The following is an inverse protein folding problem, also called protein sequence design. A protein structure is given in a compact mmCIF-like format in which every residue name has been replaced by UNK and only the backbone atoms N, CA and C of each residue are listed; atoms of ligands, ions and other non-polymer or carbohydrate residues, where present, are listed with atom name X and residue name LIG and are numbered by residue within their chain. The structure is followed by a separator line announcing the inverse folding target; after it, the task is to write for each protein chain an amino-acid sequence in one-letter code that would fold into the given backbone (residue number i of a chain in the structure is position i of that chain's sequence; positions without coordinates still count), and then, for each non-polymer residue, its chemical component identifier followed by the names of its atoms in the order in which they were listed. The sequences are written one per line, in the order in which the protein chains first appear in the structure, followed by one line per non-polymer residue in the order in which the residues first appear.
data_IF_985694562734
#
_entry.id   IF_985694562734
#
_cell.length_a   1.000
_cell.length_b   1.000
_cell.length_c   1.000
_cell.angle_alpha   90.00
_cell.angle_beta   90.00
_cell.angle_gamma   90.00
#
_symmetry.space_group_name_H-M   'P 1'
#
loop_
_entity.id
_entity.type
_entity.pdbx_description
1 polymer ?
#
# COMPACT_ATOMS: atom_id res chain seq x y z
N UNK A 1 4.08 -22.47 3.32
CA UNK A 1 3.20 -23.36 4.68
C UNK A 1 1.63 -23.14 4.16
N UNK A 2 0.27 -24.28 5.18
CA UNK A 2 -0.74 -24.13 5.28
C UNK A 2 -1.39 -22.98 5.43
N UNK A 3 -1.05 -22.28 6.40
CA UNK A 3 -1.75 -20.33 6.23
C UNK A 3 -1.41 -19.53 5.63
N UNK A 4 -0.42 -20.08 4.55
CA UNK A 4 -0.84 -18.79 3.32
C UNK A 4 -1.49 -19.50 2.49
N UNK A 5 -2.32 -20.39 2.16
CA UNK A 5 -3.32 -20.62 1.27
C UNK A 5 -4.88 -20.77 1.99
N UNK A 6 -5.07 -19.94 1.15
CA UNK A 6 -6.69 -19.64 1.74
C UNK A 6 -8.12 -20.72 1.40
N UNK A 7 -8.65 -21.16 2.19
CA UNK A 7 -10.21 -21.61 2.14
C UNK A 7 -10.89 -20.95 0.95
N UNK A 8 -11.99 -21.29 0.50
CA UNK A 8 -12.61 -20.99 -0.03
C UNK A 8 -13.68 -19.73 1.41
N UNK A 9 -14.14 -20.27 2.10
CA UNK A 9 -14.75 -19.36 2.91
C UNK A 9 -13.98 -17.87 3.70
N UNK A 10 -11.77 -18.12 3.55
CA UNK A 10 -11.78 -17.44 3.71
C UNK A 10 -11.57 -16.08 3.02
N UNK A 11 -11.31 -16.71 1.86
CA UNK A 11 -11.52 -16.06 0.47
C UNK A 11 -12.96 -15.00 0.75
N UNK A 12 -13.54 -14.94 0.64
CA UNK A 12 -14.95 -14.67 0.60
C UNK A 12 -15.03 -13.50 1.69
N UNK A 13 -14.54 -14.12 2.68
CA UNK A 13 -14.53 -13.23 3.93
C UNK A 13 -13.70 -11.56 3.81
N UNK A 14 -11.98 -12.47 2.88
CA UNK A 14 -11.46 -11.16 2.56
C UNK A 14 -12.12 -10.79 1.66
N UNK A 15 -12.66 -11.04 0.70
CA UNK A 15 -13.66 -10.42 -0.54
C UNK A 15 -14.60 -9.14 0.33
N UNK A 16 -15.01 -9.42 1.39
CA UNK A 16 -15.97 -8.73 2.21
C UNK A 16 -15.08 -7.61 2.82
N UNK A 17 -13.94 -7.57 2.99
CA UNK A 17 -13.13 -6.84 4.19
C UNK A 17 -12.43 -5.73 2.64
N UNK A 18 -12.26 -6.06 1.71
CA UNK A 18 -11.88 -5.55 0.75
C UNK A 18 -13.08 -4.37 -0.45
N UNK A 19 -13.95 -4.88 -0.15
CA UNK A 19 -15.37 -4.38 -0.65
C UNK A 19 -15.59 -2.97 0.45
N UNK A 20 -15.27 -3.16 1.38
CA UNK A 20 -15.28 -2.02 3.20
C UNK A 20 -14.30 -1.38 2.63
N UNK A 21 -13.05 -1.82 2.20
CA UNK A 21 -12.02 -1.30 2.05
C UNK A 21 -11.62 -0.29 0.71
N UNK A 22 -12.18 -1.09 -0.04
CA UNK A 22 -12.32 -0.19 -1.61
C UNK A 22 -12.95 1.20 -1.56
N UNK A 23 -14.12 0.75 -0.87
CA UNK A 23 -15.18 1.76 -0.59
C UNK A 23 -14.83 2.61 0.32
N UNK A 24 -14.19 2.97 1.20
CA UNK A 24 -13.40 3.99 1.95
C UNK A 24 -12.67 4.79 1.08
N UNK A 25 -11.51 4.10 0.34
CA UNK A 25 -10.39 4.80 -0.37
C UNK A 25 -11.69 5.49 -1.40
N UNK A 26 -12.86 5.19 -2.33
CA UNK A 26 -13.54 5.33 -2.81
C UNK A 26 -14.12 6.90 -2.48
N UNK A 27 -14.46 6.44 -1.41
CA UNK A 27 -15.48 7.86 -0.15
C UNK A 27 -14.35 8.95 0.15
N UNK A 28 -12.92 8.53 0.27
CA UNK A 28 -11.57 9.29 0.02
C UNK A 28 -11.75 10.35 -0.67
N UNK A 29 -11.39 9.15 -2.36
CA UNK A 29 -11.06 10.42 -3.44
C UNK A 29 -12.43 11.10 -3.68
N UNK A 30 -13.57 11.04 -3.67
CA UNK A 30 -14.65 11.59 -3.98
C UNK A 30 -14.78 13.12 -2.55
N UNK A 31 -14.20 12.92 -1.45
CA UNK A 31 -13.75 14.33 -0.49
C UNK A 31 -12.58 14.61 -0.55
N UNK A 32 -11.30 14.17 -1.08
CA UNK A 32 -10.27 14.80 -0.49
C UNK A 32 -10.08 16.00 -1.59
N UNK A 33 -9.67 17.08 -0.87
CA UNK A 33 -9.22 18.45 -1.73
C UNK A 33 -8.53 19.04 -1.06
N UNK A 34 -7.69 20.55 -2.00
CA UNK A 34 -6.84 21.15 -1.46
C UNK A 34 -7.86 22.05 0.04
N UNK A 35 -6.61 22.30 0.79
CA UNK A 35 -7.14 22.89 2.48
C UNK A 35 -7.91 22.13 3.16
N UNK A 36 -8.08 20.94 2.70
CA UNK A 36 -8.22 20.13 3.87
C UNK A 36 -6.77 19.58 4.51
N UNK A 37 -7.39 19.25 5.92
CA UNK A 37 -6.31 18.54 6.86
C UNK A 37 -6.07 17.12 6.52
N UNK A 38 -4.78 16.68 7.28
CA UNK A 38 -4.85 14.83 7.04
C UNK A 38 -5.62 14.33 7.85
N UNK A 39 -5.86 15.14 9.29
CA UNK A 39 -6.32 14.94 10.31
C UNK A 39 -8.43 14.92 9.66
N UNK A 40 -8.19 15.48 8.75
CA UNK A 40 -9.70 15.44 7.76
C UNK A 40 -10.20 13.97 6.97
N UNK A 41 -8.94 13.78 7.11
CA UNK A 41 -8.65 12.50 6.19
C UNK A 41 -9.37 11.11 6.93
N UNK A 42 -8.67 11.66 7.78
CA UNK A 42 -8.67 10.46 9.61
C UNK A 42 -9.94 10.59 10.00
N UNK A 43 -10.89 11.34 9.78
CA UNK A 43 -12.28 11.62 10.13
C UNK A 43 -12.83 11.20 9.48
N UNK A 44 -13.13 11.30 7.80
CA UNK A 44 -13.65 10.49 7.18
C UNK A 44 -13.97 9.10 6.94
N UNK A 45 -12.26 8.65 7.26
CA UNK A 45 -12.60 7.00 7.12
C UNK A 45 -12.89 6.68 8.49
N UNK A 46 -12.69 7.05 9.91
CA UNK A 46 -13.73 6.34 10.91
C UNK A 46 -15.22 6.60 10.63
N UNK A 47 -15.78 7.81 10.10
CA UNK A 47 -17.60 7.53 9.87
C UNK A 47 -17.66 6.91 8.54
N UNK A 48 -17.13 6.29 7.63
CA UNK A 48 -17.24 5.60 6.82
C UNK A 48 -16.72 4.25 7.31
N UNK A 49 -16.07 3.43 8.17
CA UNK A 49 -16.11 2.07 8.88
C UNK A 49 -16.67 1.97 9.84
N UNK A 50 -17.49 3.14 10.35
CA UNK A 50 -18.56 2.98 11.24
C UNK A 50 -19.75 2.53 10.70
N UNK A 51 -20.22 3.32 10.01
CA UNK A 51 -21.46 2.75 8.80
C UNK A 51 -21.27 1.70 7.93
N UNK A 52 -20.11 1.14 7.73
CA UNK A 52 -19.86 -0.24 7.65
C UNK A 52 -19.89 -1.53 8.61
N UNK A 53 -19.85 -0.90 9.69
CA UNK A 53 -19.52 -2.08 10.98
C UNK A 53 -18.47 -2.45 10.67
N UNK A 54 -17.13 -1.70 10.33
CA UNK A 54 -15.50 -2.08 10.06
C UNK A 54 -15.00 -1.52 11.21
N UNK A 55 -13.77 -2.02 11.16
CA UNK A 55 -12.59 -1.12 11.87
C UNK A 55 -11.66 -0.60 11.33
N UNK A 56 -10.98 0.36 11.32
CA UNK A 56 -9.35 0.34 10.96
C UNK A 56 -8.54 -1.12 11.69
N UNK A 57 -7.88 -1.35 10.61
CA UNK A 57 -6.52 -2.38 11.36
C UNK A 57 -5.34 -1.68 12.12
N UNK A 58 -5.27 -0.38 11.41
CA UNK A 58 -3.89 0.26 11.81
C UNK A 58 -3.99 1.17 13.21
N UNK A 59 -5.33 1.78 13.67
CA UNK A 59 -5.65 2.04 14.52
C UNK A 59 -5.35 1.07 15.79
N UNK A 60 -4.58 1.54 16.90
CA UNK A 60 -3.70 1.52 17.91
C UNK A 60 -2.62 -0.21 17.81
N UNK A 61 -2.24 -0.31 16.35
CA UNK A 61 -1.21 -1.72 15.81
C UNK A 61 -0.11 -0.99 16.21
N UNK A 62 0.49 -1.66 17.43
CA UNK A 62 1.59 -1.47 17.91
C UNK A 62 1.57 0.10 18.43
N UNK A 63 0.50 0.36 18.60
CA UNK A 63 0.73 1.89 19.40
C UNK A 63 0.23 3.07 18.22
N UNK A 64 -0.05 2.76 17.06
CA UNK A 64 -0.24 3.40 15.68
C UNK A 64 -1.34 4.54 16.42
N UNK A 65 -1.34 5.71 16.31
CA UNK A 65 -2.72 6.41 16.53
C UNK A 65 -3.77 6.57 16.26
N UNK A 66 -3.62 6.59 14.82
CA UNK A 66 -4.93 6.99 13.65
C UNK A 66 -5.22 5.88 12.96
N UNK A 67 -6.23 6.05 12.25
CA UNK A 67 -7.12 5.00 11.50
C UNK A 67 -6.74 5.04 10.49
N UNK A 68 -5.65 5.65 9.63
CA UNK A 68 -5.38 5.57 8.30
C UNK A 68 -3.73 6.19 8.28
N UNK A 69 -2.96 6.12 7.13
CA UNK A 69 -1.94 6.59 6.85
C UNK A 69 -2.12 7.85 5.94
N UNK A 70 -1.38 8.35 5.68
CA UNK A 70 -1.11 9.84 4.88
C UNK A 70 0.16 10.15 5.05
N UNK A 71 0.45 10.36 3.44
CA UNK A 71 1.68 10.15 3.32
C UNK A 71 2.44 11.27 2.12
N UNK A 72 2.73 13.08 2.75
CA UNK A 72 2.72 13.53 1.56
C UNK A 72 4.32 13.82 1.08
N UNK A 73 4.30 13.99 -0.19
CA UNK A 73 5.58 14.32 -0.77
C UNK A 73 7.21 13.53 -0.74
N UNK A 74 7.93 13.88 0.19
CA UNK A 74 8.76 13.43 0.88
C UNK A 74 9.22 12.24 1.98
N UNK A 75 7.51 12.50 2.47
CA UNK A 75 7.32 11.42 3.52
C UNK A 75 7.32 10.07 2.87
N UNK A 76 7.68 8.79 2.49
CA UNK A 76 7.40 7.40 2.31
C UNK A 76 6.32 7.06 2.45
N UNK A 77 6.63 6.94 4.23
CA UNK A 77 5.34 6.12 4.64
C UNK A 77 4.63 6.44 6.05
N UNK A 78 3.62 5.79 6.37
CA UNK A 78 3.73 6.01 8.22
C UNK A 78 3.49 7.49 8.08
N UNK A 79 2.79 8.52 7.71
CA UNK A 79 2.48 9.69 7.90
C UNK A 79 1.47 10.00 8.81
N UNK A 80 1.10 10.51 10.10
CA UNK A 80 0.26 10.14 10.85
C UNK A 80 -0.93 11.82 11.11
N UNK A 81 -1.61 11.45 10.45
CA UNK A 81 -3.08 12.73 9.89
C UNK A 81 -2.63 13.45 11.56
N UNK A 82 -2.78 14.86 10.83
CA UNK A 82 -2.60 15.71 11.45
C UNK A 82 -3.87 17.21 11.29
N UNK A 83 -4.05 17.78 12.27
CA UNK A 83 -4.70 18.99 11.63
C UNK A 83 -3.40 20.25 11.42
N UNK A 84 -2.38 19.91 11.78
CA UNK A 84 -1.44 21.24 11.35
C UNK A 84 -0.42 20.91 10.21
N UNK A 85 -1.53 19.21 9.53
CA UNK A 85 -0.90 19.27 7.64
C UNK A 85 -1.93 19.53 6.97
N UNK A 86 -1.95 20.18 6.05
CA UNK A 86 -3.00 20.94 5.29
C UNK A 86 -2.40 20.77 3.43
N UNK A 87 -3.24 20.06 3.03
CA UNK A 87 -3.11 19.57 1.71
C UNK A 87 -3.14 20.93 0.89
N UNK A 88 -2.09 20.80 -0.04
CA UNK A 88 -1.53 22.40 -0.66
C UNK A 88 -1.54 21.89 -2.08
N UNK A 89 -1.85 23.36 -2.98
CA UNK A 89 -1.16 22.74 -4.76
C UNK A 89 -0.44 22.30 -4.88
N UNK A 90 -0.34 21.38 -5.87
CA UNK A 90 1.03 20.48 -6.26
C UNK A 90 1.68 19.53 -5.28
N UNK A 91 1.15 19.20 -4.18
CA UNK A 91 1.21 18.03 -3.47
C UNK A 91 0.07 16.63 -4.04
N UNK A 92 1.74 15.80 -3.59
CA UNK A 92 0.81 14.45 -4.17
C UNK A 92 1.10 13.54 -2.29
N UNK A 93 0.31 12.83 -2.65
CA UNK A 93 -0.42 12.23 -1.08
C UNK A 93 -0.71 10.77 -1.31
N UNK A 94 -0.13 10.08 -0.69
CA UNK A 94 -0.63 8.60 -0.60
C UNK A 94 -1.95 8.74 0.98
N UNK A 95 -2.59 7.69 0.57
CA UNK A 95 -3.80 7.57 1.22
C UNK A 95 -3.51 5.56 1.70
N UNK A 96 -3.47 5.52 2.53
CA UNK A 96 -3.31 3.37 3.03
C UNK A 96 -4.20 3.41 3.75
N UNK A 97 -4.85 2.42 3.50
CA UNK A 97 -6.43 1.86 4.55
C UNK A 97 -5.93 0.38 4.89
N UNK A 98 -6.15 0.44 5.88
CA UNK A 98 -6.15 -1.19 6.27
C UNK A 98 -7.68 -1.64 6.74
N UNK A 99 -8.23 -2.19 5.92
CA UNK A 99 -10.18 -2.64 6.79
C UNK A 99 -10.01 -3.57 7.32
N UNK A 100 -10.41 -4.10 8.77
CA UNK A 100 -10.75 -5.53 8.95
C UNK A 100 -12.78 -4.88 9.13
N UNK A 101 -13.23 -6.04 8.82
CA UNK A 101 -14.38 -6.82 9.04
C UNK A 101 -14.92 -8.22 9.16
N UNK A 102 -15.50 -8.64 10.32
CA UNK A 102 -15.60 -9.72 10.59
C UNK A 102 -14.67 -10.72 11.08
N UNK A 103 -13.53 -9.99 11.35
CA UNK A 103 -11.86 -10.95 11.44
C UNK A 103 -10.98 -11.23 10.10
N UNK A 104 -11.76 -10.50 9.23
CA UNK A 104 -10.95 -10.55 8.20
C UNK A 104 -10.39 -9.11 7.54
N UNK A 105 -9.20 -9.40 6.72
CA UNK A 105 -8.17 -8.04 6.38
C UNK A 105 -8.18 -7.61 5.49
N UNK A 106 -8.21 -6.48 4.91
CA UNK A 106 -8.16 -6.20 3.62
C UNK A 106 -7.27 -4.47 3.23
N UNK A 107 -6.35 -4.81 2.52
CA UNK A 107 -4.99 -3.62 2.43
C UNK A 107 -5.00 -2.92 0.85
N UNK A 108 -5.12 -1.48 1.27
CA UNK A 108 -4.43 -1.15 0.01
C UNK A 108 -4.13 0.39 -0.16
N UNK A 109 -3.35 1.26 -0.86
CA UNK A 109 -3.07 2.38 -1.05
C UNK A 109 -3.23 3.25 -2.20
N UNK A 110 -3.82 4.30 -2.66
CA UNK A 110 -3.81 4.94 -3.51
C UNK A 110 -3.20 6.25 -3.31
N UNK A 111 -2.72 7.14 -4.53
CA UNK A 111 -1.86 8.38 -4.51
C UNK A 111 -3.23 9.46 -5.02
N UNK A 112 -3.09 10.69 -4.89
CA UNK A 112 -3.79 11.90 -5.23
C UNK A 112 -2.90 12.92 -5.34
N UNK A 113 -2.86 13.26 -6.37
CA UNK A 113 -2.43 14.26 -6.99
C UNK A 113 -3.26 15.64 -7.16
N UNK A 114 -2.86 16.62 -6.03
CA UNK A 114 -4.03 18.12 -5.60
C UNK A 114 -3.03 19.37 -6.51
N UNK A 115 -4.13 19.22 -6.96
CA UNK A 115 -4.19 20.54 -8.30
C UNK A 115 -3.28 20.69 -8.70
N UNK A 116 -2.38 21.81 -9.44
CA UNK A 116 -1.42 21.81 -10.19
C UNK A 116 0.01 20.95 -9.61
N UNK A 117 -0.04 19.71 -10.30
CA UNK A 117 1.62 18.97 -10.06
C UNK A 117 2.47 19.13 -11.03
N UNK A 118 3.88 19.36 -10.75
CA UNK A 118 4.67 19.22 -11.47
C UNK A 118 4.75 18.25 -12.46
N UNK A 119 5.28 17.85 -13.52
CA UNK A 119 5.20 16.30 -14.24
C UNK A 119 6.46 15.72 -13.91
N UNK A 120 7.39 16.43 -12.86
CA UNK A 120 8.09 15.17 -12.67
C UNK A 120 7.52 14.06 -11.29
N UNK A 121 6.52 14.72 -10.60
CA UNK A 121 5.79 14.06 -9.77
C UNK A 121 4.39 13.32 -10.15
N UNK A 122 3.88 13.77 -11.55
CA UNK A 122 2.93 13.37 -12.13
C UNK A 122 3.64 11.50 -13.00
N UNK A 123 4.72 11.94 -13.32
CA UNK A 123 5.82 10.67 -13.62
C UNK A 123 5.96 9.54 -12.45
N UNK A 124 5.99 10.14 -11.24
CA UNK A 124 6.60 9.34 -10.26
C UNK A 124 5.68 9.00 -9.80
N UNK A 125 4.19 9.64 -10.00
CA UNK A 125 3.24 8.37 -9.50
C UNK A 125 2.45 7.32 -10.30
N UNK A 126 2.67 8.15 -11.57
CA UNK A 126 2.40 6.79 -12.59
C UNK A 126 3.32 5.71 -12.69
N UNK A 127 4.55 5.85 -12.86
CA UNK A 127 5.41 5.12 -13.24
C UNK A 127 5.34 4.11 -11.85
N UNK A 128 5.27 4.12 -10.48
CA UNK A 128 5.20 3.20 -9.19
C UNK A 128 3.93 2.54 -9.06
N UNK A 129 2.68 3.10 -9.61
CA UNK A 129 1.60 2.38 -10.22
C UNK A 129 2.16 1.51 -11.25
N UNK A 130 2.65 1.83 -12.03
CA UNK A 130 2.90 0.55 -12.92
C UNK A 130 4.03 -0.47 -12.38
N UNK A 131 5.00 -0.13 -11.97
CA UNK A 131 5.71 -1.01 -11.60
C UNK A 131 4.94 -1.70 -10.58
N UNK A 132 4.42 -1.32 -9.63
CA UNK A 132 3.29 -2.51 -8.92
C UNK A 132 2.65 -3.46 -9.71
N UNK A 133 2.23 -3.31 -11.09
CA UNK A 133 1.34 -3.96 -11.66
C UNK A 133 2.72 -4.89 -12.70
N UNK A 134 3.56 -4.13 -12.75
CA UNK A 134 4.77 -5.29 -13.64
C UNK A 134 5.05 -6.37 -12.13
N UNK A 135 5.20 -6.41 -10.92
CA UNK A 135 5.40 -7.00 -10.31
C UNK A 135 3.87 -8.13 -10.34
N UNK A 136 3.12 -7.57 -10.61
CA UNK A 136 1.46 -8.50 -11.20
C UNK A 136 1.73 -9.29 -11.82
N UNK A 137 2.02 -8.69 -13.26
CA UNK A 137 2.57 -9.73 -13.96
C UNK A 137 3.58 -10.61 -13.86
N UNK A 138 4.11 -10.28 -13.14
CA UNK A 138 5.77 -12.34 -12.36
C UNK A 138 4.56 -12.93 -12.11
N UNK A 139 3.24 -12.93 -11.01
CA UNK A 139 2.59 -13.96 -10.95
C UNK A 139 1.89 -14.83 -11.79
N UNK A 140 2.91 -16.06 -11.84
CA UNK A 140 2.32 -17.31 -12.76
C UNK A 140 2.16 -18.30 -12.09
N UNK A 141 0.78 -18.75 -11.48
CA UNK A 141 1.03 -19.86 -10.59
C UNK A 141 1.11 -20.94 -10.37
N UNK A 142 2.02 -21.91 -9.85
CA UNK A 142 2.87 -23.15 -10.06
C UNK A 142 4.12 -22.53 -10.83
N UNK A 143 4.33 -21.68 -11.36
CA UNK A 143 5.43 -21.53 -11.83
C UNK A 143 6.35 -20.48 -11.26
N UNK A 144 5.80 -19.62 -11.20
CA UNK A 144 6.77 -17.86 -10.36
C UNK A 144 7.08 -18.55 -8.91
N UNK A 145 7.79 -17.42 -8.57
CA UNK A 145 8.09 -17.42 -6.92
C UNK A 145 7.77 -15.98 -6.51
N UNK A 146 8.27 -15.45 -5.06
CA UNK A 146 7.51 -14.41 -4.69
C UNK A 146 8.87 -13.78 -5.06
N UNK A 147 9.83 -13.81 -4.75
CA UNK A 147 10.75 -12.89 -5.61
C UNK A 147 10.96 -12.29 -6.55
N UNK A 148 10.24 -12.99 -7.58
CA UNK A 148 9.97 -12.26 -8.79
C UNK A 148 9.33 -11.30 -9.07
N UNK A 149 8.62 -11.50 -8.20
CA UNK A 149 7.43 -10.09 -8.03
C UNK A 149 8.76 -8.35 -7.87
N UNK A 150 9.53 -9.09 -6.64
CA UNK A 150 10.61 -7.97 -6.54
C UNK A 150 11.49 -7.37 -7.81
N UNK A 151 12.21 -8.29 -7.88
CA UNK A 151 12.68 -8.66 -9.47
C UNK A 151 12.03 -7.60 -10.20
N UNK A 152 10.86 -7.75 -10.57
CA UNK A 152 10.40 -7.10 -12.03
C UNK A 152 10.00 -5.36 -11.39
N UNK A 153 9.53 -5.34 -10.34
CA UNK A 153 9.54 -3.93 -9.60
C UNK A 153 10.65 -3.04 -10.03
N UNK A 154 11.70 -4.00 -9.00
CA UNK A 154 13.11 -2.70 -9.14
C UNK A 154 13.83 -2.97 -10.73
N UNK A 155 13.50 -3.68 -11.57
CA UNK A 155 13.67 -3.65 -13.02
C UNK A 155 12.98 -2.24 -13.45
N UNK A 156 11.42 -2.35 -13.66
CA UNK A 156 10.97 -1.37 -13.95
C UNK A 156 11.49 -0.23 -13.29
N UNK A 157 11.23 0.11 -11.85
CA UNK A 157 11.77 1.23 -11.27
C UNK A 157 13.26 1.88 -12.08
N UNK A 158 14.20 0.80 -11.89
CA UNK A 158 15.70 1.50 -12.55
C UNK A 158 15.83 2.19 -13.93
N UNK A 159 14.85 1.33 -14.62
CA UNK A 159 14.49 1.42 -16.27
C UNK A 159 13.92 3.06 -16.46
N UNK A 160 12.92 3.53 -15.49
CA UNK A 160 12.49 4.84 -15.27
C UNK A 160 13.16 5.54 -14.66
N UNK A 161 14.62 5.28 -14.00
CA UNK A 161 15.58 6.48 -13.12
C UNK A 161 14.87 6.64 -11.57
N UNK A 162 14.21 5.61 -11.20
CA UNK A 162 13.73 5.63 -9.59
C UNK A 162 14.51 4.58 -9.26
N UNK A 163 14.70 4.66 -7.71
CA UNK A 163 14.96 4.16 -6.70
C UNK A 163 13.90 3.19 -5.99
N UNK A 164 14.47 2.01 -5.41
CA UNK A 164 12.71 1.33 -4.34
C UNK A 164 13.47 1.37 -3.00
N UNK A 165 12.63 1.78 -2.15
CA UNK A 165 12.87 1.50 -1.00
C UNK A 165 12.88 0.24 -0.28
N UNK A 166 13.91 0.04 0.26
CA UNK A 166 14.18 -1.87 0.95
C UNK A 166 13.58 -1.73 2.05
N UNK A 167 13.79 -0.80 3.11
CA UNK A 167 13.01 -1.36 4.24
C UNK A 167 11.33 -1.52 4.80
N UNK A 168 10.76 -1.96 3.57
CA UNK A 168 9.63 -1.83 4.00
C UNK A 168 9.31 -2.83 2.65
N UNK A 169 8.02 -3.93 2.93
CA UNK A 169 7.78 -4.91 1.96
C UNK A 169 6.03 -5.02 2.02
N UNK A 170 5.34 -5.63 1.22
CA UNK A 170 4.74 -6.71 1.08
C UNK A 170 4.35 -7.32 1.53
N UNK A 171 2.99 -8.24 2.13
CA UNK A 171 3.19 -8.79 3.25
C UNK A 171 1.60 -9.81 2.40
N UNK A 172 1.74 -11.24 3.69
CA UNK A 172 0.54 -11.86 3.32
C UNK A 172 -0.71 -11.27 4.14
N UNK A 173 -1.66 -11.66 3.78
CA UNK A 173 -2.79 -10.62 4.65
C UNK A 173 -4.15 -12.02 4.59
N UNK A 174 -5.37 -11.42 5.45
CA UNK A 174 -6.34 -11.34 5.45
C UNK A 174 -7.03 -12.52 6.58
N UNK A 175 -6.32 -13.38 7.27
CA UNK A 175 -6.38 -13.77 9.02
C UNK A 175 -5.72 -12.58 9.12
N UNK A 176 -4.83 -11.87 9.54
CA UNK A 176 -4.46 -10.98 10.38
C UNK A 176 -4.04 -9.77 9.30
N UNK A 177 -3.55 -8.40 9.73
CA UNK A 177 -3.13 -7.66 9.12
C UNK A 177 -1.40 -7.93 8.14
N UNK A 178 -0.73 -8.56 8.84
CA UNK A 178 0.31 -9.22 8.56
C UNK A 178 0.60 -10.47 8.68
N UNK A 179 0.85 -11.26 7.53
CA UNK A 179 1.30 -12.96 7.55
C UNK A 179 2.17 -12.97 6.54
N UNK A 180 2.76 -14.63 6.01
CA UNK A 180 3.57 -14.99 5.51
C UNK A 180 2.36 -14.81 4.06
N UNK A 181 3.57 -14.64 2.79
CA UNK A 181 4.28 -14.43 3.02
C UNK A 181 4.73 -13.06 2.60
N UNK A 182 6.20 -12.73 3.15
CA UNK A 182 6.79 -11.33 2.56
C UNK A 182 7.04 -10.98 1.00
N UNK A 183 6.95 -9.88 0.77
CA UNK A 183 7.00 -9.93 -0.93
C UNK A 183 7.99 -8.07 -0.79
N UNK A 184 8.87 -8.71 -0.99
CA UNK A 184 9.64 -7.73 -1.10
C UNK A 184 9.38 -7.26 -2.71
N UNK A 185 10.02 -5.86 -2.59
CA UNK A 185 9.62 -4.86 -4.39
C UNK A 185 11.20 -4.86 -4.94
N UNK A 186 12.04 -5.78 -4.21
CA UNK A 186 13.64 -5.45 -4.85
C UNK A 186 14.36 -7.10 -5.05
N UNK A 187 15.15 -7.10 -5.54
CA UNK A 187 15.87 -8.34 -5.91
C UNK A 187 16.16 -8.84 -4.60
N UNK A 188 15.85 -10.05 -4.16
CA UNK A 188 16.66 -10.57 -3.07
C UNK A 188 17.28 -11.60 -3.35
N UNK A 189 18.39 -12.27 -2.50
CA UNK A 189 19.25 -13.21 -2.99
C UNK A 189 18.47 -14.51 -2.66
N UNK A 190 17.71 -14.76 -2.23
CA UNK A 190 17.25 -16.16 -1.98
C UNK A 190 15.67 -16.05 -1.86
N UNK A 191 15.09 -17.09 -2.92
CA UNK A 191 13.61 -16.70 -3.27
C UNK A 191 12.96 -18.04 -3.53
N UNK A 192 12.46 -18.96 -2.33
CA UNK A 192 12.33 -20.19 -2.08
C UNK A 192 10.31 -20.63 -1.99
N UNK A 193 9.84 -19.28 -1.99
CA UNK A 193 8.41 -19.59 -1.63
C UNK A 193 7.83 -19.69 -3.43
N UNK A 194 7.10 -20.39 -3.50
CA UNK A 194 6.28 -20.80 -5.01
C UNK A 194 5.05 -20.44 -4.81
N UNK A 195 4.36 -19.29 -5.92
CA UNK A 195 3.28 -18.51 -5.88
C UNK A 195 2.07 -19.84 -6.17
N UNK A 196 1.21 -20.64 -5.29
CA UNK A 196 0.45 -21.42 -5.75
C UNK A 196 -1.07 -20.75 -5.42
N UNK A 197 -2.10 -21.17 -5.87
CA UNK A 197 -3.54 -20.40 -5.58
C UNK A 197 -4.19 -20.75 -4.45
N UNK A 198 -4.55 -19.75 -3.78
CA UNK A 198 -5.06 -19.39 -2.40
C UNK A 198 -4.48 -18.28 -1.90
N UNK A 199 -3.29 -18.11 -2.40
CA UNK A 199 -2.52 -17.15 -1.43
C UNK A 199 -3.29 -16.03 -1.55
N UNK A 200 -3.29 -15.11 -0.58
CA UNK A 200 -3.84 -13.49 -0.44
C UNK A 200 -2.27 -12.76 0.46
N UNK A 201 -1.97 -12.07 -0.56
CA UNK A 201 -1.17 -11.03 -0.44
C UNK A 201 -0.84 -9.32 -0.67
N UNK A 202 -0.30 -8.39 -0.14
CA UNK A 202 -0.12 -7.43 -0.76
C UNK A 202 1.46 -6.71 -1.76
N UNK A 203 1.05 -6.28 -2.56
CA UNK A 203 2.05 -5.41 -3.04
C UNK A 203 2.15 -4.30 -3.41
N UNK A 204 3.16 -3.17 -2.67
CA UNK A 204 3.17 -2.17 -2.14
C UNK A 204 4.23 -1.50 -2.76
N UNK A 205 5.08 -1.28 -3.84
CA UNK A 205 6.69 -0.54 -3.72
C UNK A 205 5.86 1.05 -3.65
N UNK A 206 7.14 1.35 -2.76
CA UNK A 206 7.78 2.60 -2.59
C UNK A 206 8.80 3.03 -3.74
N UNK A 207 8.65 4.31 -4.53
CA UNK A 207 9.56 4.39 -5.33
C UNK A 207 9.68 5.69 -5.36
N UNK A 208 11.56 6.29 -4.89
CA UNK A 208 11.42 7.34 -4.93
C UNK A 208 12.28 8.51 -6.08
N UNK A 209 12.27 9.49 -5.88
CA UNK A 209 12.96 10.22 -7.38
C UNK A 209 14.05 10.11 -7.33
N UNK A 210 14.70 10.12 -5.61
CA UNK A 210 16.44 10.48 -5.60
C UNK A 210 16.88 8.73 -5.17
N UNK A 211 17.31 8.99 -3.61
CA UNK A 211 18.23 7.75 -3.50
C UNK A 211 17.10 6.78 -2.75
N UNK A 212 17.12 5.63 -2.62
CA UNK A 212 16.51 4.47 -2.01
C UNK A 212 16.85 4.84 -0.23
N UNK A 213 17.40 5.50 -0.09
CA UNK A 213 18.13 6.19 1.63
C UNK A 213 16.48 6.96 2.32
N UNK A 214 15.78 6.40 3.48
CA UNK A 214 14.95 6.50 4.35
C UNK A 214 15.40 6.81 5.99
N UNK A 215 14.83 7.38 6.28
CA UNK A 215 14.66 7.49 8.00
C UNK A 215 14.00 7.86 8.64
N UNK A 216 13.41 7.24 9.88
CA UNK A 216 12.49 7.51 10.58
C UNK A 216 12.45 8.73 11.57
N UNK A 217 11.54 9.72 11.70
CA UNK A 217 10.99 10.84 12.44
C UNK A 217 11.02 9.87 13.93
N UNK A 218 12.20 9.95 14.78
CA UNK A 218 12.06 9.82 16.32
C UNK A 218 11.41 10.96 17.73
N UNK A 219 10.94 11.26 16.61
CA UNK A 219 9.72 12.21 17.61
C UNK A 219 8.69 11.68 17.68
N UNK A 220 7.51 10.86 16.54
CA UNK A 220 6.67 10.29 16.39
C UNK A 220 6.60 8.80 16.35
N UNK A 221 7.89 8.53 16.23
CA UNK A 221 7.91 6.79 15.73
C UNK A 221 7.26 6.47 14.91
N UNK A 222 7.16 7.17 13.75
CA UNK A 222 6.06 6.53 12.70
C UNK A 222 6.58 7.33 11.24
N UNK A 223 6.71 7.99 11.29
CA UNK A 223 6.72 8.85 9.64
C UNK A 223 7.70 8.79 9.52
N UNK A 224 8.20 8.67 7.98
CA UNK A 224 9.22 7.80 7.07
C UNK A 224 9.70 8.31 6.55
N UNK A 225 11.19 9.06 6.04
CA UNK A 225 11.13 10.54 5.27
C UNK A 225 12.25 9.83 3.92
N UNK A 226 12.05 10.67 2.96
CA UNK A 226 13.56 10.46 2.24
C UNK A 226 14.36 10.82 2.71
N UNK A 227 15.67 10.30 2.57
CA UNK A 227 16.98 11.12 3.45
C UNK A 227 17.22 12.46 2.76
N UNK A 228 17.71 12.23 1.07
CA UNK A 228 17.69 13.58 0.28
C UNK A 228 16.52 14.21 -0.05
N UNK A 229 15.50 14.25 0.91
CA UNK A 229 13.99 15.04 0.58
C UNK A 229 13.34 15.55 -0.80
N UNK A 230 13.60 14.44 -1.70
CA UNK A 230 13.11 14.01 -2.94
C UNK A 230 11.63 13.80 -2.85
N UNK A 231 10.99 13.69 -3.83
CA UNK A 231 9.89 13.10 -3.82
C UNK A 231 9.74 11.67 -3.57
N UNK A 232 8.69 10.67 -2.98
CA UNK A 232 8.56 9.26 -3.09
C UNK A 232 7.08 9.09 -3.22
N UNK A 233 6.51 8.33 -3.80
CA UNK A 233 5.56 7.61 -4.22
C UNK A 233 4.89 5.95 -3.82
N UNK A 234 4.02 5.39 -3.28
CA UNK A 234 3.83 4.21 -3.48
C UNK A 234 2.01 3.96 -3.78
N UNK A 235 1.93 2.66 -4.36
CA UNK A 235 0.89 2.52 -4.23
C UNK A 235 0.53 1.20 -4.33
N UNK A 236 -0.60 0.57 -3.44
CA UNK A 236 -0.84 -0.74 -3.01
C UNK A 236 -2.56 -1.10 -2.98
N UNK A 237 -2.06 -2.84 -3.71
CA UNK A 237 -3.45 -3.43 -3.79
C UNK A 237 -2.93 -4.73 -2.89
N UNK A 238 -4.64 -5.62 -2.84
CA UNK A 238 -4.02 -6.79 -2.37
C UNK A 238 -4.86 -7.73 -3.21
N UNK A 239 -3.99 -8.75 -3.72
CA UNK A 239 -3.98 -9.94 -4.62
C UNK A 239 -4.24 -11.18 -4.29
N UNK A 240 -4.96 -12.12 -4.85
CA UNK A 240 -5.33 -12.86 -4.61
C UNK A 240 -5.11 -13.95 -5.82
N UNK A 241 -4.08 -15.26 -5.37
CA UNK A 241 -3.59 -15.58 -6.52
C UNK A 241 -4.64 -17.11 -6.60
N UNK A 242 -5.02 -17.12 -8.37
CA UNK A 242 -6.09 -18.20 -8.77
C UNK A 242 -5.57 -19.52 -9.34
N UNK A 243 -6.20 -20.17 -10.31
CA UNK A 243 -5.86 -21.38 -10.73
C UNK A 243 -5.20 -20.95 -12.08
N UNK A 244 -5.24 -19.65 -12.45
CA UNK A 244 -5.08 -19.46 -13.77
C UNK A 244 -4.43 -18.08 -13.66
N UNK A 245 -4.07 -17.33 -12.58
CA UNK A 245 -3.38 -15.70 -13.12
C UNK A 245 -3.74 -15.37 -11.32
N UNK A 246 -4.13 -14.64 -11.67
CA UNK A 246 -4.45 -13.19 -10.06
C UNK A 246 -5.68 -12.68 -10.58
N UNK A 247 -6.21 -11.83 -9.09
CA UNK A 247 -6.94 -11.19 -9.03
C UNK A 247 -6.97 -10.16 -7.96
N UNK A 248 -7.52 -8.97 -8.48
CA UNK A 248 -6.76 -7.59 -7.51
C UNK A 248 -8.15 -7.94 -6.36
N UNK A 249 -7.89 -7.10 -5.42
CA UNK A 249 -9.65 -7.74 -4.65
C UNK A 249 -9.37 -6.60 -3.53
N UNK A 250 -8.36 -5.97 -3.55
CA UNK A 250 -8.41 -4.10 -3.07
C UNK A 250 -7.41 -3.54 -3.37
N UNK A 251 -8.07 -2.27 -4.21
CA UNK A 251 -7.48 -1.45 -4.91
C UNK A 251 -7.56 0.03 -4.48
#
# INVERSE_FOLDING_TARGET
PRSMIKNQQQIEGIKKAAVVNNGLLDYIEKNIKIGMSTEDIDVLTREYLKEHNAHSADLNYEGYPKSICTSINDVVCHGIPSSDVILKDGDIINVDATSELNGYYADASRMFMMGNVSDEAKKLVKITKEAMYEGMKAIKPWKSHIGDIGKAIQRYAHINGYSVVEEFCGHGIGMTMHEDPYVFHFKTKEDTVLIVPGMVFTIEPMLNQGTRHVHLNYNDDWTVYTDDGKLSAQWEHTFLVTEDGVEIISK
#
